data_IF_675127758738
#
_entry.id   IF_675127758738
#
_cell.length_a   1.000
_cell.length_b   1.000
_cell.length_c   1.000
_cell.angle_alpha   90.00
_cell.angle_beta   90.00
_cell.angle_gamma   90.00
#
_symmetry.space_group_name_H-M   'P 1'
#
loop_
_entity.id
_entity.type
_entity.pdbx_description
1 polymer ?
#
# COMPACT_ATOMS: atom_id res chain seq x y z
N UNK A 1 44.85 -15.20 -33.64
CA UNK A 1 43.97 -14.50 -32.98
C UNK A 1 42.80 -14.54 -32.32
N UNK A 2 42.67 -14.99 -31.47
CA UNK A 2 42.12 -15.62 -30.00
C UNK A 2 42.21 -15.36 -28.87
N UNK A 3 42.97 -15.37 -28.39
CA UNK A 3 43.37 -14.37 -27.19
C UNK A 3 42.68 -12.80 -26.80
N UNK A 4 42.86 -12.07 -27.63
CA UNK A 4 42.26 -10.85 -27.27
C UNK A 4 40.75 -10.77 -27.57
N UNK A 5 40.24 -11.42 -28.47
CA UNK A 5 38.58 -11.49 -28.47
C UNK A 5 37.99 -11.99 -26.86
N UNK A 6 38.51 -13.29 -27.01
CA UNK A 6 38.51 -13.81 -25.43
C UNK A 6 38.70 -12.65 -24.41
N UNK A 7 39.70 -11.70 -24.15
CA UNK A 7 39.93 -10.83 -22.97
C UNK A 7 39.09 -10.01 -22.84
N UNK A 8 38.46 -9.25 -24.39
CA UNK A 8 37.81 -8.51 -24.62
C UNK A 8 36.20 -8.64 -24.65
N UNK A 9 36.02 -10.25 -24.73
CA UNK A 9 34.48 -10.62 -24.07
C UNK A 9 34.26 -10.75 -22.75
N UNK A 10 35.32 -11.37 -21.93
CA UNK A 10 35.77 -11.43 -20.71
C UNK A 10 35.23 -10.22 -19.94
N UNK A 11 36.14 -8.79 -20.41
CA UNK A 11 35.87 -8.00 -20.11
C UNK A 11 34.39 -6.76 -20.33
N UNK A 12 33.58 -7.29 -21.48
CA UNK A 12 32.68 -6.70 -21.84
C UNK A 12 31.48 -7.77 -20.48
N UNK A 13 31.69 -9.06 -20.91
CA UNK A 13 30.71 -9.91 -19.87
C UNK A 13 30.93 -9.19 -18.71
N UNK A 14 32.15 -9.06 -17.85
CA UNK A 14 31.88 -8.26 -16.57
C UNK A 14 31.41 -7.08 -15.93
N UNK A 15 32.07 -5.93 -17.27
CA UNK A 15 31.10 -4.53 -17.51
C UNK A 15 29.57 -5.14 -17.37
N UNK A 16 28.88 -5.88 -18.23
CA UNK A 16 27.67 -6.10 -18.18
C UNK A 16 26.73 -6.55 -17.23
N UNK A 17 27.84 -7.54 -16.29
CA UNK A 17 27.64 -8.52 -15.11
C UNK A 17 27.33 -7.40 -13.95
N UNK A 18 28.13 -6.59 -13.87
CA UNK A 18 28.46 -5.40 -12.89
C UNK A 18 27.26 -4.41 -13.24
N UNK A 19 26.79 -3.86 -14.06
CA UNK A 19 25.70 -3.09 -14.36
C UNK A 19 24.63 -3.35 -13.98
N UNK A 20 24.37 -4.83 -14.62
CA UNK A 20 22.97 -5.73 -13.80
C UNK A 20 23.18 -5.53 -12.56
N UNK A 21 24.21 -6.30 -11.97
CA UNK A 21 24.37 -6.55 -10.71
C UNK A 21 23.41 -5.41 -10.09
N UNK A 22 24.43 -3.95 -10.10
CA UNK A 22 24.06 -3.04 -9.00
C UNK A 22 22.57 -2.59 -9.50
N UNK A 23 21.96 -2.42 -11.39
CA UNK A 23 20.87 -2.29 -10.89
C UNK A 23 19.62 -2.87 -10.15
N UNK A 24 20.05 -4.82 -10.33
CA UNK A 24 19.48 -5.43 -9.83
C UNK A 24 19.40 -5.51 -8.27
N UNK A 25 20.36 -4.50 -7.69
CA UNK A 25 20.68 -4.32 -5.72
C UNK A 25 19.91 -2.89 -5.87
N UNK A 26 20.07 -2.34 -6.09
CA UNK A 26 19.23 -1.16 -5.83
C UNK A 26 17.66 -1.24 -6.21
N UNK A 27 17.60 -1.78 -6.82
CA UNK A 27 15.75 -1.80 -7.04
C UNK A 27 15.64 -3.04 -6.18
N UNK A 28 16.10 -3.98 -5.83
CA UNK A 28 15.62 -4.90 -4.33
C UNK A 28 15.79 -3.64 -3.43
N UNK A 29 16.98 -3.10 -2.79
CA UNK A 29 16.76 -2.23 -1.90
C UNK A 29 15.80 -0.92 -1.61
N UNK A 30 15.64 -0.50 -3.18
CA UNK A 30 14.44 0.14 -2.95
C UNK A 30 12.85 -0.42 -2.44
N UNK A 31 12.77 -1.57 -3.26
CA UNK A 31 11.27 -2.27 -3.18
C UNK A 31 11.27 -2.86 -1.56
N UNK A 32 12.31 -3.47 -1.51
CA UNK A 32 12.60 -4.08 0.55
C UNK A 32 12.03 -2.85 1.12
N UNK A 33 12.55 -1.77 1.22
CA UNK A 33 12.19 -0.59 2.14
C UNK A 33 11.20 0.06 1.58
N UNK A 34 10.55 0.12 1.18
CA UNK A 34 9.07 0.41 0.54
C UNK A 34 7.80 -0.29 0.80
N UNK A 35 8.17 -1.81 0.91
CA UNK A 35 7.38 -3.21 1.20
C UNK A 35 7.70 -2.86 2.48
N UNK A 36 8.66 -2.62 3.64
CA UNK A 36 8.43 -2.72 4.99
C UNK A 36 7.88 -1.91 5.33
N UNK A 37 7.84 -0.59 4.73
CA UNK A 37 6.87 0.59 5.31
C UNK A 37 5.54 0.70 4.92
N UNK A 38 4.91 -0.01 3.92
CA UNK A 38 3.84 -0.19 3.87
C UNK A 38 3.21 -1.39 4.93
N UNK A 39 4.15 -2.28 5.11
CA UNK A 39 3.72 -3.61 6.01
C UNK A 39 3.24 -2.57 7.55
N UNK A 40 4.42 -1.84 7.68
CA UNK A 40 4.23 -1.19 8.68
C UNK A 40 2.66 -0.29 8.73
N UNK A 41 2.80 0.60 7.53
CA UNK A 41 1.41 1.42 7.68
C UNK A 41 0.11 0.59 7.92
N UNK A 42 0.06 -0.97 6.64
CA UNK A 42 -1.18 -1.74 6.83
C UNK A 42 -1.26 -1.80 8.38
N UNK A 43 -0.30 -2.32 9.23
CA UNK A 43 -0.69 -2.40 10.38
C UNK A 43 -0.95 -1.85 11.41
N UNK A 44 -0.71 -0.90 11.25
CA UNK A 44 -1.29 0.50 11.98
C UNK A 44 -2.49 0.71 11.25
N UNK A 45 -2.91 0.79 10.39
CA UNK A 45 -4.75 1.46 9.71
C UNK A 45 -5.56 0.22 10.93
N UNK A 46 -4.73 -1.54 10.76
CA UNK A 46 -5.94 -2.42 10.87
C UNK A 46 -6.09 -2.36 12.71
N UNK A 47 -4.79 -2.19 13.41
CA UNK A 47 -5.07 -1.66 14.66
C UNK A 47 -5.78 -0.27 14.74
N UNK A 48 -5.87 0.32 13.96
CA UNK A 48 -6.59 1.78 14.35
C UNK A 48 -8.29 1.31 13.92
N UNK A 49 -8.50 1.06 12.88
CA UNK A 49 -9.31 0.05 12.53
C UNK A 49 -9.86 -0.41 13.80
N UNK A 50 -9.38 -1.72 14.46
CA UNK A 50 -9.83 -1.80 15.75
C UNK A 50 -10.00 -1.07 17.08
N UNK A 51 -9.23 0.21 17.39
CA UNK A 51 -9.36 0.88 17.94
C UNK A 51 -10.78 1.68 18.08
N UNK A 52 -11.09 1.99 16.72
CA UNK A 52 -12.73 2.43 16.38
C UNK A 52 -13.55 1.89 16.75
N UNK A 53 -13.24 0.34 16.25
CA UNK A 53 -14.37 -0.68 16.35
C UNK A 53 -14.74 -0.91 17.95
N UNK A 54 -13.78 -0.64 18.77
CA UNK A 54 -13.36 -0.86 20.64
C UNK A 54 -14.29 0.49 20.78
N UNK A 55 -14.20 1.29 20.87
CA UNK A 55 -14.59 2.72 21.35
C UNK A 55 -16.34 3.10 20.71
N UNK A 56 -16.55 2.52 19.67
CA UNK A 56 -18.02 2.04 19.42
C UNK A 56 -18.76 1.23 20.38
N UNK A 57 -18.01 -0.20 20.56
CA UNK A 57 -18.90 -1.03 20.92
C UNK A 57 -18.32 -0.89 22.40
N UNK A 58 -17.95 -0.21 23.04
CA UNK A 58 -17.73 -0.06 24.71
C UNK A 58 -18.93 1.23 24.58
N UNK A 59 -20.23 0.76 25.17
CA UNK A 59 -21.14 1.84 25.56
C UNK A 59 -20.53 2.72 26.86
N UNK A 60 -19.22 3.43 26.87
CA UNK A 60 -18.93 4.18 27.77
C UNK A 60 -19.59 5.74 27.41
N UNK A 61 -19.51 6.63 28.62
CA UNK A 61 -20.30 8.25 28.87
C UNK A 61 -19.81 9.01 27.85
N UNK A 62 -18.45 8.35 27.13
CA UNK A 62 -17.74 9.35 26.24
C UNK A 62 -17.34 8.85 25.58
N UNK A 63 -17.84 8.53 24.34
CA UNK A 63 -17.06 7.78 22.82
C UNK A 63 -16.64 9.31 21.99
N UNK A 64 -16.53 10.19 22.26
CA UNK A 64 -16.36 10.96 21.68
C UNK A 64 -14.87 11.53 21.81
N UNK A 65 -14.55 11.41 23.16
CA UNK A 65 -12.76 11.74 22.77
C UNK A 65 -11.99 10.58 22.70
N UNK A 66 -12.47 9.35 22.02
CA UNK A 66 -11.44 9.04 21.64
C UNK A 66 -11.70 8.46 20.24
N UNK A 67 -12.79 9.02 20.01
CA UNK A 67 -13.11 8.53 18.36
C UNK A 67 -12.49 10.42 17.61
N UNK A 68 -11.99 11.36 18.11
CA UNK A 68 -11.28 12.70 17.59
C UNK A 68 -10.17 12.26 18.01
N UNK A 69 -9.09 11.58 18.87
CA UNK A 69 -8.26 10.97 18.51
C UNK A 69 -8.09 10.02 17.48
N UNK A 70 -8.60 9.00 17.29
CA UNK A 70 -8.67 8.55 15.94
C UNK A 70 -8.67 9.04 14.98
N UNK A 71 -10.07 9.93 15.01
CA UNK A 71 -9.46 10.91 13.43
C UNK A 71 -8.75 11.14 13.03
N UNK A 72 -7.74 12.35 14.34
CA UNK A 72 -6.44 12.66 13.71
C UNK A 72 -5.43 11.78 13.53
N UNK A 73 -5.67 10.66 13.94
CA UNK A 73 -4.71 10.13 13.88
C UNK A 73 -5.01 8.76 12.12
N UNK A 74 -6.20 8.85 11.82
CA UNK A 74 -6.01 8.44 10.66
C UNK A 74 -5.67 9.88 9.33
N UNK A 75 -5.87 10.92 9.61
CA UNK A 75 -5.54 11.70 8.88
C UNK A 75 -4.49 11.86 8.53
N UNK A 76 -3.42 11.73 9.70
CA UNK A 76 -1.98 11.55 9.57
C UNK A 76 -1.35 9.86 8.44
N UNK A 77 -2.25 8.94 8.51
CA UNK A 77 -2.29 7.67 7.78
C UNK A 77 -2.44 7.86 6.63
N UNK A 78 -4.01 8.28 6.46
CA UNK A 78 -4.50 8.35 5.17
C UNK A 78 -4.14 10.02 4.20
N UNK A 79 -4.29 9.46 2.77
CA UNK A 79 -4.14 10.59 1.50
C UNK A 79 -5.08 12.02 1.81
N UNK A 80 -4.84 13.21 2.24
CA UNK A 80 -5.51 13.95 2.20
C UNK A 80 -6.66 14.51 1.03
N UNK A 81 -5.97 14.14 0.01
CA UNK A 81 -6.53 14.56 -1.77
C UNK A 81 -7.32 12.65 -2.52
N UNK A 82 -7.47 12.04 -1.54
CA UNK A 82 -7.62 11.13 -1.90
C UNK A 82 -9.50 10.69 -1.42
N UNK A 83 -10.16 10.90 -2.17
CA UNK A 83 -11.49 11.12 -2.13
C UNK A 83 -12.34 9.64 -1.15
N UNK A 84 -11.84 8.67 -1.27
CA UNK A 84 -11.93 7.44 -0.81
C UNK A 84 -11.29 7.14 0.74
N UNK A 85 -10.34 8.07 0.78
CA UNK A 85 -9.78 7.86 2.66
C UNK A 85 -10.02 9.29 2.81
N UNK A 86 -10.60 10.28 2.17
CA UNK A 86 -11.28 11.59 3.15
C UNK A 86 -12.87 10.80 3.38
N UNK A 87 -13.23 10.13 2.23
CA UNK A 87 -14.62 9.59 3.17
C UNK A 87 -14.39 8.54 4.29
N UNK A 88 -13.29 8.13 4.46
CA UNK A 88 -12.92 6.83 5.97
C UNK A 88 -12.85 7.75 6.63
N UNK A 89 -12.53 9.28 6.70
CA UNK A 89 -12.28 9.84 8.16
C UNK A 89 -13.61 10.06 8.32
N UNK A 90 -14.70 10.69 7.31
CA UNK A 90 -15.81 11.45 7.38
C UNK A 90 -16.71 10.02 8.00
N UNK A 91 -16.92 8.86 7.76
CA UNK A 91 -17.28 7.74 8.74
C UNK A 91 -16.81 7.55 9.86
N UNK A 92 -15.63 8.13 10.10
CA UNK A 92 -14.96 8.06 11.54
C UNK A 92 -15.92 9.46 12.67
N UNK A 93 -15.82 10.02 11.93
CA UNK A 93 -16.35 11.82 12.26
C UNK A 93 -18.05 11.57 12.59
N UNK A 94 -18.45 10.93 11.46
CA UNK A 94 -19.98 10.77 11.39
C UNK A 94 -20.68 9.56 12.50
N UNK A 95 -19.39 8.46 12.92
CA UNK A 95 -19.92 7.81 13.77
C UNK A 95 -19.78 8.62 15.65
N UNK A 96 -18.89 9.77 15.92
CA UNK A 96 -19.27 10.67 17.21
C UNK A 96 -20.55 11.70 17.17
N UNK A 97 -21.36 11.93 15.84
CA UNK A 97 -22.19 12.53 15.68
C UNK A 97 -23.37 11.66 15.79
N UNK A 98 -23.67 10.90 16.01
CA UNK A 98 -24.36 9.62 15.32
C UNK A 98 -25.19 9.07 16.94
N UNK A 99 -26.37 9.14 17.27
CA UNK A 99 -27.43 8.31 17.99
C UNK A 99 -26.71 6.86 18.02
N UNK A 100 -26.95 6.36 17.11
CA UNK A 100 -26.22 4.62 16.81
C UNK A 100 -25.28 4.58 16.00
N UNK A 101 -23.96 4.79 16.63
CA UNK A 101 -23.05 4.61 15.73
C UNK A 101 -22.87 3.13 14.98
N UNK A 102 -23.28 1.77 15.84
CA UNK A 102 -23.52 0.31 15.91
C UNK A 102 -23.53 0.61 14.05
N UNK A 103 -24.60 0.92 13.95
CA UNK A 103 -25.26 1.04 12.60
C UNK A 103 -24.37 1.55 11.39
N UNK A 104 -23.30 2.62 11.64
CA UNK A 104 -22.91 3.08 10.87
C UNK A 104 -21.00 2.60 10.39
N UNK A 105 -20.87 1.63 11.72
CA UNK A 105 -19.86 0.97 11.83
C UNK A 105 -19.32 -0.25 10.59
N UNK A 106 -20.60 -0.85 9.91
CA UNK A 106 -20.30 -1.46 8.35
C UNK A 106 -19.58 -0.80 7.84
N UNK A 107 -20.07 0.80 7.30
CA UNK A 107 -19.81 1.10 6.42
C UNK A 107 -17.93 1.45 6.51
N UNK A 108 -17.77 2.27 7.55
CA UNK A 108 -16.80 2.28 7.98
C UNK A 108 -15.41 1.32 8.24
N UNK A 109 -15.85 -0.13 8.14
CA UNK A 109 -15.02 -1.64 7.97
C UNK A 109 -15.40 -1.78 6.59
N UNK A 110 -15.92 -1.19 5.63
CA UNK A 110 -15.78 -2.07 4.17
C UNK A 110 -14.74 -0.55 3.84
N UNK A 111 -15.38 0.02 3.90
CA UNK A 111 -13.97 1.25 3.67
C UNK A 111 -12.46 0.77 3.54
N UNK A 112 -12.51 0.62 5.14
CA UNK A 112 -10.87 0.42 5.54
C UNK A 112 -10.37 -0.76 4.67
N UNK A 113 -11.36 -2.22 4.26
CA UNK A 113 -11.28 -3.35 3.63
C UNK A 113 -11.02 -3.19 2.55
N UNK A 114 -11.63 -2.42 1.41
CA UNK A 114 -11.53 -2.32 0.27
C UNK A 114 -9.97 -1.02 0.01
N UNK A 115 -9.52 0.00 1.02
CA UNK A 115 -8.61 0.62 1.24
C UNK A 115 -7.09 -0.58 0.96
N UNK A 116 -7.29 -1.74 2.03
CA UNK A 116 -6.18 -2.50 2.19
C UNK A 116 -6.37 -3.21 1.00
N UNK A 117 -6.66 -3.93 0.39
CA UNK A 117 -7.63 -4.24 -0.55
C UNK A 117 -6.68 -3.97 -2.06
N UNK A 118 -6.75 -2.75 -2.47
CA UNK A 118 -6.71 -2.15 -3.62
C UNK A 118 -5.12 -1.45 -3.13
N UNK A 119 -4.54 -1.49 -2.08
CA UNK A 119 -2.81 -1.57 -1.57
C UNK A 119 -2.44 -2.65 -2.00
N UNK A 120 -3.11 -3.77 -1.51
CA UNK A 120 -2.56 -5.03 -1.85
C UNK A 120 -2.41 -5.31 -3.38
N UNK A 121 -3.57 -5.24 -3.64
CA UNK A 121 -3.51 -5.28 -5.66
C UNK A 121 -2.31 -4.74 -5.98
N UNK A 122 -2.35 -3.15 -5.56
CA UNK A 122 -1.20 -2.43 -6.22
C UNK A 122 0.35 -3.00 -5.69
N UNK A 123 0.38 -3.57 -4.81
CA UNK A 123 1.77 -4.53 -4.07
C UNK A 123 2.40 -5.31 -5.13
N UNK A 124 0.97 -6.12 -5.19
CA UNK A 124 1.26 -7.44 -6.73
C UNK A 124 1.84 -6.46 -7.91
N UNK A 125 1.05 -5.47 -8.27
CA UNK A 125 1.56 -4.89 -9.66
C UNK A 125 2.80 -4.35 -9.55
N UNK A 126 3.00 -3.41 -8.47
CA UNK A 126 4.88 -3.10 -8.30
C UNK A 126 5.95 -4.76 -8.56
N UNK A 127 5.49 -5.60 -7.10
CA UNK A 127 6.83 -6.67 -7.66
C UNK A 127 6.62 -7.33 -8.94
N UNK A 128 5.87 -6.75 -9.63
CA UNK A 128 6.24 -7.60 -11.43
C UNK A 128 7.16 -7.36 -12.15
N UNK A 129 8.24 -7.65 -12.68
CA UNK A 129 8.82 -7.29 -13.70
C UNK A 129 8.68 -6.63 -14.23
N UNK A 130 9.86 -5.64 -15.04
CA UNK A 130 9.45 -4.36 -15.67
C UNK A 130 9.18 -5.25 -17.10
N UNK A 131 9.46 -6.55 -17.64
CA UNK A 131 9.36 -7.22 -18.85
C UNK A 131 8.06 -7.58 -18.92
N UNK A 132 7.36 -8.31 -17.82
CA UNK A 132 6.28 -8.71 -17.38
C UNK A 132 5.17 -7.54 -18.10
N UNK A 133 5.28 -6.65 -18.05
CA UNK A 133 4.38 -5.51 -18.24
C UNK A 133 4.35 -5.20 -19.80
N UNK A 134 5.37 -5.37 -20.60
CA UNK A 134 5.47 -5.49 -22.10
C UNK A 134 4.64 -6.94 -22.59
N UNK A 135 5.01 -7.56 -22.42
CA UNK A 135 3.92 -8.90 -22.48
C UNK A 135 2.52 -8.90 -22.45
N UNK A 136 2.20 -7.72 -21.39
CA UNK A 136 0.53 -7.51 -20.99
C UNK A 136 0.07 -6.43 -21.93
N UNK A 137 1.01 -5.75 -22.62
CA UNK A 137 0.34 -4.72 -24.12
C UNK A 137 0.14 -5.81 -25.37
N UNK A 138 0.90 -6.52 -25.55
CA UNK A 138 0.87 -7.34 -26.76
C UNK A 138 -0.28 -8.02 -26.88
N UNK A 139 -0.47 -8.75 -25.77
CA UNK A 139 -1.35 -9.54 -25.75
C UNK A 139 -3.19 -9.23 -25.79
N UNK A 140 -3.24 -7.70 -24.79
CA UNK A 140 -4.41 -6.79 -25.31
C UNK A 140 -4.74 -6.13 -26.87
N UNK A 141 -3.71 -6.11 -27.70
CA UNK A 141 -3.74 -5.69 -28.90
C UNK A 141 -4.03 -7.56 -30.00
N UNK A 142 -3.67 -8.09 -29.54
CA UNK A 142 -4.22 -9.61 -30.23
C UNK A 142 -5.74 -9.82 -30.03
N UNK A 143 -6.65 -9.60 -29.32
CA UNK A 143 -7.78 -9.63 -28.90
C UNK A 143 -8.84 -8.66 -29.11
N UNK A 144 -8.35 -7.73 -29.55
CA UNK A 144 -9.50 -6.50 -30.50
C UNK A 144 -8.85 -6.82 -31.87
#
# INVERSE_FOLDING_TARGET
MNTELLLTSAVVSALVGGFVSLRTSERKIQIENITQERAKWREQIRVNALKVHKAVSKKDTDVKTPLAELTLVFELLLNPLDPEDIAILKCIEGLSECKEPEKRLPEFSKRVAYLLKHDWERAKREAKPWWWRLFKKSYRESLG
#
